data_IF_989933376295
#
_entry.id   IF_989933376295
#
_cell.length_a   1.000
_cell.length_b   1.000
_cell.length_c   1.000
_cell.angle_alpha   90.00
_cell.angle_beta   90.00
_cell.angle_gamma   90.00
#
_symmetry.space_group_name_H-M   'P 1'
#
loop_
_entity.id
_entity.type
_entity.pdbx_description
1 polymer ?
#
# COMPACT_ATOMS: atom_id res chain seq x y z
N UNK A 1 8.01 -37.55 10.33
CA UNK A 1 8.68 -36.57 10.27
C UNK A 1 7.65 -34.98 9.96
N UNK A 2 6.76 -35.25 9.93
CA UNK A 2 5.90 -34.47 9.48
C UNK A 2 6.09 -32.89 9.56
N UNK A 3 6.85 -31.74 9.03
CA UNK A 3 7.03 -30.87 8.76
C UNK A 3 6.25 -30.17 7.81
N UNK A 4 4.66 -30.00 8.03
CA UNK A 4 3.76 -29.25 7.54
C UNK A 4 3.79 -28.02 7.79
N UNK A 5 4.60 -26.80 7.47
CA UNK A 5 4.51 -25.29 7.48
C UNK A 5 2.81 -25.17 7.06
N UNK A 6 1.92 -24.65 8.10
CA UNK A 6 0.52 -24.43 7.54
C UNK A 6 1.33 -23.31 7.29
N UNK A 7 0.74 -22.94 6.02
CA UNK A 7 0.86 -21.94 4.68
C UNK A 7 -0.38 -20.85 6.02
N UNK A 8 -0.13 -19.77 6.94
CA UNK A 8 -1.42 -19.15 7.44
C UNK A 8 -1.76 -18.40 6.53
N UNK A 9 -2.94 -18.92 5.67
CA UNK A 9 -3.82 -18.19 4.88
C UNK A 9 -4.74 -17.23 5.29
N UNK A 10 -4.15 -16.40 5.16
CA UNK A 10 -4.87 -14.65 5.43
C UNK A 10 -6.29 -15.01 5.27
N UNK A 11 -7.05 -14.71 5.73
CA UNK A 11 -8.80 -13.99 5.37
C UNK A 11 -8.84 -13.30 3.99
N UNK A 12 -7.78 -12.12 4.25
CA UNK A 12 -7.44 -11.21 3.80
C UNK A 12 -6.82 -11.10 2.63
N UNK A 13 -7.20 -11.06 1.13
CA UNK A 13 -6.03 -11.14 0.17
C UNK A 13 -5.22 -9.71 -0.38
N UNK A 14 -6.39 -8.13 0.00
CA UNK A 14 -5.49 -7.43 -0.15
C UNK A 14 -5.99 -6.40 1.15
N UNK A 15 -5.42 -5.44 1.28
CA UNK A 15 -5.42 -4.56 2.55
C UNK A 15 -5.14 -3.22 2.03
N UNK A 16 -6.14 -2.19 1.94
CA UNK A 16 -5.88 -0.74 1.61
C UNK A 16 -5.47 -0.25 3.11
N UNK A 17 -4.51 0.65 2.51
CA UNK A 17 -3.17 1.59 3.50
C UNK A 17 -3.46 2.80 3.12
N UNK A 18 -4.17 3.73 3.96
CA UNK A 18 -4.35 5.34 4.29
C UNK A 18 -2.92 5.65 4.58
N UNK A 19 -2.25 6.60 4.20
CA UNK A 19 -1.00 7.01 4.60
C UNK A 19 -0.72 8.32 4.37
N UNK A 20 0.30 9.54 4.56
CA UNK A 20 0.41 10.32 4.76
C UNK A 20 2.05 10.32 3.01
N UNK A 21 1.27 11.30 2.20
CA UNK A 21 2.00 11.81 1.00
C UNK A 21 3.42 12.80 1.84
N UNK A 22 3.79 12.40 3.00
CA UNK A 22 4.98 13.10 3.74
C UNK A 22 5.85 11.82 4.48
N UNK A 23 6.72 12.26 4.99
CA UNK A 23 7.49 10.93 5.77
C UNK A 23 7.02 11.03 7.17
N UNK A 24 6.36 12.99 7.35
CA UNK A 24 6.39 13.16 8.67
C UNK A 24 7.46 13.27 9.48
N UNK A 25 7.54 13.77 10.98
CA UNK A 25 8.36 14.66 11.54
C UNK A 25 9.13 12.99 12.21
N UNK A 26 8.94 12.07 12.74
CA UNK A 26 9.00 11.11 13.47
C UNK A 26 8.92 10.33 12.62
N UNK A 27 10.68 9.37 12.90
CA UNK A 27 11.45 8.03 12.15
C UNK A 27 10.55 7.24 12.72
N UNK A 28 9.71 6.95 13.57
CA UNK A 28 8.94 6.32 14.24
C UNK A 28 7.84 6.02 13.13
N UNK A 29 7.33 6.86 12.43
CA UNK A 29 6.03 6.60 11.53
C UNK A 29 6.36 6.08 10.42
N UNK A 30 7.65 6.44 10.00
CA UNK A 30 8.70 5.57 8.49
C UNK A 30 8.79 4.34 9.21
N UNK A 31 9.46 3.62 10.72
CA UNK A 31 9.52 2.95 10.74
C UNK A 31 8.12 1.58 10.96
N UNK A 32 7.46 2.43 11.32
CA UNK A 32 5.78 1.37 11.36
C UNK A 32 5.68 1.37 9.73
N UNK A 33 5.52 2.13 8.65
CA UNK A 33 5.16 2.23 7.56
C UNK A 33 5.78 1.04 6.58
N UNK A 34 7.21 0.49 6.94
CA UNK A 34 8.13 -0.30 7.41
C UNK A 34 7.51 -1.54 7.33
N UNK A 35 7.26 -1.95 8.98
CA UNK A 35 6.70 -2.75 9.32
C UNK A 35 5.47 -3.28 8.98
N UNK A 36 4.54 -2.11 8.98
CA UNK A 36 3.66 -3.05 8.10
C UNK A 36 3.47 -3.40 6.46
N UNK A 37 4.40 -3.13 5.63
CA UNK A 37 5.14 -3.32 4.71
C UNK A 37 5.39 -4.76 5.06
N UNK A 38 6.39 -5.35 5.68
CA UNK A 38 6.85 -6.67 5.67
C UNK A 38 6.11 -7.28 6.41
N UNK A 39 4.97 -6.98 7.20
CA UNK A 39 3.73 -7.87 7.71
C UNK A 39 2.90 -8.11 6.57
N UNK A 40 2.45 -7.36 5.78
CA UNK A 40 1.41 -7.67 4.91
C UNK A 40 2.21 -8.85 3.74
N UNK A 41 3.67 -8.50 3.48
CA UNK A 41 4.38 -9.30 2.86
C UNK A 41 4.45 -11.05 3.87
N UNK A 42 4.46 -10.85 4.73
CA UNK A 42 5.13 -12.17 5.88
C UNK A 42 3.66 -13.21 5.62
N UNK A 43 2.23 -12.19 5.43
CA UNK A 43 0.91 -12.90 5.64
C UNK A 43 0.27 -13.28 4.33
N UNK A 44 1.03 -13.22 3.16
CA UNK A 44 0.87 -13.53 2.08
C UNK A 44 0.20 -11.94 1.17
N UNK A 45 -0.02 -10.90 1.70
CA UNK A 45 -1.30 -10.32 1.79
C UNK A 45 -0.48 -8.89 0.64
N UNK A 46 -2.04 -8.71 -0.23
CA UNK A 46 -1.61 -7.59 -1.12
C UNK A 46 -1.62 -6.17 -0.70
N UNK A 47 -0.87 -5.25 -1.56
CA UNK A 47 -1.52 -3.66 -0.73
C UNK A 47 -2.82 -2.74 -2.28
N UNK A 48 -2.99 -2.07 -1.65
CA UNK A 48 -4.02 -0.91 -2.24
C UNK A 48 -3.49 0.15 -1.62
N UNK A 49 -3.20 0.94 -2.37
CA UNK A 49 -3.31 2.40 -1.50
C UNK A 49 -3.60 3.75 -2.41
N UNK A 50 -2.90 4.75 -2.03
CA UNK A 50 -3.40 6.13 -2.73
C UNK A 50 -2.42 6.24 -3.84
N UNK A 51 -0.93 5.06 -4.10
CA UNK A 51 -0.66 5.59 -5.41
C UNK A 51 0.35 7.15 -5.41
N UNK A 52 0.70 7.08 -4.51
CA UNK A 52 2.18 8.38 -4.25
C UNK A 52 3.14 7.48 -4.24
N UNK A 53 4.52 7.74 -4.87
CA UNK A 53 5.69 7.40 -5.29
C UNK A 53 6.88 7.35 -3.78
N UNK A 54 5.89 9.09 -2.53
CA UNK A 54 7.20 9.87 -1.79
C UNK A 54 6.34 9.53 -0.42
N UNK A 55 7.15 9.85 0.80
CA UNK A 55 6.79 9.86 2.16
C UNK A 55 6.75 8.32 2.44
N UNK A 56 5.58 7.98 3.71
CA UNK A 56 5.11 7.06 3.95
C UNK A 56 4.19 6.41 2.92
N UNK A 57 3.72 6.84 2.18
CA UNK A 57 3.40 5.71 0.81
C UNK A 57 4.33 5.46 0.15
N UNK A 58 5.55 5.77 -0.54
CA UNK A 58 6.65 5.31 -1.10
C UNK A 58 7.39 4.36 -0.10
N UNK A 59 7.17 4.26 0.92
CA UNK A 59 7.86 2.92 1.97
C UNK A 59 7.31 2.18 2.19
N UNK A 60 5.69 2.02 2.34
CA UNK A 60 4.66 0.97 2.29
C UNK A 60 4.92 -0.03 1.21
N UNK A 61 4.69 1.36 -0.26
CA UNK A 61 4.48 0.44 -1.51
C UNK A 61 6.05 -0.31 -1.99
N UNK A 62 7.07 0.56 -1.17
CA UNK A 62 7.99 -0.53 -1.50
C UNK A 62 8.38 -1.59 -1.05
N UNK A 63 8.31 -1.78 0.34
CA UNK A 63 8.55 -3.22 1.21
C UNK A 63 7.64 -4.38 0.86
N UNK A 64 6.05 -3.41 0.39
CA UNK A 64 5.67 -4.84 -0.34
C UNK A 64 5.82 -5.09 -1.66
N UNK A 65 6.71 -4.16 -2.54
CA UNK A 65 6.99 -4.46 -3.77
C UNK A 65 8.40 -5.62 -3.79
N UNK A 66 9.24 -5.07 -2.98
CA UNK A 66 10.44 -5.89 -2.78
C UNK A 66 10.07 -7.24 -1.92
N UNK A 67 9.03 -7.93 -1.14
CA UNK A 67 8.56 -8.86 -0.67
C UNK A 67 7.81 -9.71 -1.81
N UNK A 68 7.82 -9.23 -2.87
CA UNK A 68 7.08 -10.14 -3.91
C UNK A 68 5.93 -10.16 -3.88
N UNK A 69 4.73 -9.11 -3.46
CA UNK A 69 3.33 -9.31 -3.65
C UNK A 69 3.08 -7.72 -4.49
N UNK A 70 1.66 -7.85 -4.35
CA UNK A 70 1.34 -7.01 -5.90
C UNK A 70 1.13 -5.50 -4.82
N UNK A 71 1.36 -4.69 -5.27
CA UNK A 71 1.27 -3.44 -5.04
C UNK A 71 -0.16 -2.86 -6.19
N UNK A 72 -1.17 -2.18 -6.04
CA UNK A 72 -1.95 -1.50 -6.32
C UNK A 72 -2.46 0.04 -5.77
N UNK A 73 -1.72 1.17 -6.51
CA UNK A 73 -1.92 2.55 -6.59
C UNK A 73 -3.05 2.95 -7.16
N UNK A 74 -3.82 3.71 -6.63
CA UNK A 74 -5.18 4.34 -7.20
C UNK A 74 -5.19 5.96 -6.83
N UNK A 75 -4.82 6.20 -7.87
CA UNK A 75 -4.42 7.88 -8.27
C UNK A 75 -5.96 8.54 -9.30
N UNK A 76 -5.79 10.08 -8.75
CA UNK A 76 -6.61 11.00 -9.84
C UNK A 76 -5.85 11.40 -10.77
N UNK A 77 -6.27 11.44 -11.86
CA UNK A 77 -5.33 11.96 -13.34
C UNK A 77 -4.86 13.21 -13.09
N UNK A 78 -5.50 14.46 -11.85
CA UNK A 78 -5.20 15.59 -11.34
C UNK A 78 -4.15 15.15 -10.98
N UNK A 79 -3.52 14.54 -9.75
CA UNK A 79 -3.04 14.29 -8.74
C UNK A 79 -1.43 13.83 -9.61
N UNK A 80 -1.65 12.41 -10.32
CA UNK A 80 -0.31 12.32 -11.24
C UNK A 80 0.92 13.31 -11.01
N UNK A 81 0.66 14.44 -11.56
CA UNK A 81 1.87 15.23 -11.62
C UNK A 81 2.51 15.67 -10.40
N UNK A 82 1.72 15.70 -9.52
CA UNK A 82 2.27 15.63 -7.87
C UNK A 82 2.54 15.26 -6.90
N UNK A 83 2.07 13.54 -6.72
CA UNK A 83 1.83 12.12 -6.17
C UNK A 83 2.73 11.61 -6.48
N UNK A 84 3.21 11.37 -7.95
CA UNK A 84 4.36 10.44 -8.91
C UNK A 84 5.29 11.27 -8.87
N UNK A 85 6.42 11.86 -8.49
CA UNK A 85 7.32 12.79 -8.54
C UNK A 85 8.28 11.80 -8.83
N UNK A 86 8.21 9.70 -9.07
CA UNK A 86 9.42 8.68 -8.82
C UNK A 86 8.83 8.32 -9.07
N UNK A 87 9.71 7.22 -9.59
CA UNK A 87 9.04 5.59 -9.66
C UNK A 87 7.97 5.05 -9.14
N UNK A 88 7.04 4.73 -8.97
CA UNK A 88 5.84 4.05 -8.56
C UNK A 88 6.44 2.75 -8.90
N UNK A 89 5.79 1.79 -7.76
CA UNK A 89 5.95 0.15 -7.70
C UNK A 89 4.09 -0.16 -8.34
N UNK A 90 4.59 -1.73 -8.62
CA UNK A 90 3.56 -2.10 -9.15
C UNK A 90 2.34 -1.32 -9.95
N UNK A 91 0.82 -1.86 -10.04
CA UNK A 91 -0.18 -1.40 -10.88
C UNK A 91 -0.50 -0.18 -10.59
N UNK A 92 -0.90 0.84 -11.01
CA UNK A 92 -1.42 2.09 -11.07
C UNK A 92 -2.61 2.59 -11.92
N UNK A 93 -3.48 2.58 -11.43
CA UNK A 93 -5.06 3.24 -11.89
C UNK A 93 -5.52 4.34 -11.75
N UNK A 94 -5.13 4.88 -12.95
CA UNK A 94 -5.55 6.17 -12.99
C UNK A 94 -7.02 6.49 -12.93
N UNK A 95 -7.60 7.37 -11.73
CA UNK A 95 -9.00 7.48 -11.82
C UNK A 95 -9.64 9.22 -12.09
N UNK A 96 -10.95 9.12 -12.62
CA UNK A 96 -11.68 10.51 -13.08
C UNK A 96 -10.86 11.34 -12.05
N UNK A 97 -11.76 11.20 -10.44
CA UNK A 97 -11.83 12.12 -9.39
C UNK A 97 -11.74 11.16 -7.99
N UNK A 98 -11.41 12.03 -7.00
CA UNK A 98 -11.25 11.66 -5.49
C UNK A 98 -12.30 10.83 -5.12
N UNK A 99 -13.76 10.76 -5.70
CA UNK A 99 -14.75 9.87 -5.18
C UNK A 99 -14.65 8.31 -5.96
N UNK A 100 -14.19 8.21 -7.52
CA UNK A 100 -13.74 7.36 -8.36
C UNK A 100 -12.33 6.92 -7.79
N UNK A 101 -11.85 7.53 -6.73
CA UNK A 101 -10.20 7.20 -5.88
C UNK A 101 -11.09 6.03 -5.16
N UNK A 102 -11.60 6.53 -3.84
CA UNK A 102 -12.53 5.95 -2.78
C UNK A 102 -12.63 4.95 -3.19
N UNK A 103 -13.88 4.96 -4.65
CA UNK A 103 -14.77 3.54 -4.68
C UNK A 103 -13.84 2.56 -4.99
N UNK A 104 -12.62 3.01 -5.95
CA UNK A 104 -11.89 1.57 -6.32
C UNK A 104 -10.98 0.88 -5.12
N UNK A 105 -10.24 2.29 -4.18
CA UNK A 105 -9.65 1.67 -3.66
C UNK A 105 -10.42 0.70 -2.26
N UNK A 106 -11.80 1.18 -2.07
CA UNK A 106 -12.71 0.20 -1.25
C UNK A 106 -13.06 -1.26 -2.28
N UNK A 107 -13.21 -1.12 -3.31
CA UNK A 107 -13.69 -2.26 -4.44
C UNK A 107 -12.43 -3.24 -4.45
N UNK A 108 -11.23 -2.95 -4.43
CA UNK A 108 -9.85 -3.79 -4.40
C UNK A 108 -9.38 -4.34 -3.26
N UNK A 109 -10.23 -3.88 -2.06
CA UNK A 109 -9.74 -3.98 -0.63
C UNK A 109 -10.45 -4.81 0.22
N UNK A 110 -9.90 -5.86 0.97
CA UNK A 110 -11.00 -6.83 2.26
C UNK A 110 -11.06 -5.67 3.46
N UNK A 111 -9.96 -5.08 3.65
CA UNK A 111 -10.04 -4.29 5.02
C UNK A 111 -9.10 -3.02 4.74
N UNK A 112 -8.93 -2.27 5.55
CA UNK A 112 -8.15 -0.83 5.61
C UNK A 112 -7.38 -0.34 6.68
N UNK A 113 -6.58 -0.17 6.58
CA UNK A 113 -5.09 0.19 7.86
C UNK A 113 -5.38 1.72 7.59
N UNK A 114 -5.39 2.35 9.02
CA UNK A 114 -4.72 4.11 8.74
C UNK A 114 -3.33 4.10 9.03
N UNK A 115 -2.77 4.55 8.56
CA UNK A 115 -1.07 4.97 9.50
C UNK A 115 -1.26 6.67 9.41
N UNK A 116 0.00 7.19 9.88
CA UNK A 116 -0.05 9.16 10.70
C UNK A 116 -0.02 9.56 8.58
N UNK A 117 -1.14 10.72 8.50
CA UNK A 117 -1.19 11.39 7.16
C UNK A 117 -2.23 11.84 7.72
#
# INVERSE_FOLDING_TARGET
MDTRSEIMHSKFKRICVFCGSSPGKKTSYQDAAIQLGNELVSRNIDLVYGGGSIGLMGLVSQAVHDGGRHVIGVIPKTLMPRELTGETVGEVKAVADMHQRKAEMAKHSDAFIALPG
#
